data_IF_318663149232
#
_entry.id   IF_318663149232
#
_cell.length_a   1.000
_cell.length_b   1.000
_cell.length_c   1.000
_cell.angle_alpha   90.00
_cell.angle_beta   90.00
_cell.angle_gamma   90.00
#
_symmetry.space_group_name_H-M   'P 1'
#
loop_
_entity.id
_entity.type
_entity.pdbx_description
1 polymer ?
#
# COMPACT_ATOMS: atom_id res chain seq x y z
N UNK A 1 -29.50 13.35 37.89
CA UNK A 1 -28.77 12.66 37.00
C UNK A 1 -27.07 12.11 37.17
N UNK A 2 -26.28 12.91 37.27
CA UNK A 2 -24.95 12.70 36.99
C UNK A 2 -24.05 12.20 38.00
N UNK A 3 -24.88 11.67 39.17
CA UNK A 3 -24.25 11.04 40.44
C UNK A 3 -23.57 10.02 40.50
N UNK A 4 -24.62 8.99 39.48
CA UNK A 4 -24.70 7.49 39.11
C UNK A 4 -23.02 7.41 38.69
N UNK A 5 -23.08 7.38 37.88
CA UNK A 5 -21.00 7.60 37.23
C UNK A 5 -20.13 8.01 37.95
N UNK A 6 -20.52 8.65 38.99
CA UNK A 6 -19.00 9.38 39.95
C UNK A 6 -19.29 8.17 41.26
N UNK A 7 -20.30 8.07 41.71
CA UNK A 7 -20.21 6.53 42.51
C UNK A 7 -19.69 5.08 41.90
N UNK A 8 -20.14 4.42 40.39
CA UNK A 8 -19.67 3.72 39.58
C UNK A 8 -17.83 3.19 40.11
N UNK A 9 -17.63 4.97 39.42
CA UNK A 9 -16.13 5.12 39.35
C UNK A 9 -15.19 5.04 40.58
N UNK A 10 -16.04 5.70 41.71
CA UNK A 10 -15.22 5.34 42.99
C UNK A 10 -15.14 4.30 43.71
N UNK A 11 -15.92 3.18 42.95
CA UNK A 11 -15.98 1.84 43.68
C UNK A 11 -15.45 0.54 42.64
N UNK A 12 -15.04 1.34 41.67
CA UNK A 12 -13.83 0.47 40.67
C UNK A 12 -12.52 0.80 41.22
N UNK A 13 -12.48 1.90 41.67
CA UNK A 13 -11.10 2.75 41.91
C UNK A 13 -10.63 2.04 43.79
N UNK A 14 -11.39 1.34 44.37
CA UNK A 14 -11.17 1.60 45.98
C UNK A 14 -10.16 0.31 46.03
N UNK A 15 -9.38 -0.73 45.32
CA UNK A 15 -8.80 -1.45 45.30
C UNK A 15 -7.56 -1.37 44.52
N UNK A 16 -7.34 -0.55 43.59
CA UNK A 16 -6.15 -0.51 43.21
C UNK A 16 -5.05 0.15 43.85
N UNK A 17 -3.60 -0.02 44.07
CA UNK A 17 -2.36 0.06 44.34
C UNK A 17 -2.22 1.66 44.13
N UNK A 18 -1.68 2.35 44.30
CA UNK A 18 -1.40 4.04 43.89
C UNK A 18 -0.85 3.90 42.40
N UNK A 19 -1.22 3.58 41.24
CA UNK A 19 -0.27 3.56 39.59
C UNK A 19 0.82 4.90 39.85
N UNK A 20 1.77 4.12 40.36
CA UNK A 20 3.00 5.07 39.94
C UNK A 20 3.08 5.80 38.41
N UNK A 21 2.12 5.91 38.07
CA UNK A 21 2.22 6.85 36.52
C UNK A 21 3.52 7.41 36.37
N UNK A 22 4.50 6.98 36.49
CA UNK A 22 5.73 8.08 36.27
C UNK A 22 5.50 9.08 34.95
N UNK A 23 4.76 10.56 35.54
CA UNK A 23 4.51 11.51 34.51
C UNK A 23 5.52 11.82 33.72
N UNK A 24 6.79 11.72 34.48
CA UNK A 24 8.08 11.97 33.67
C UNK A 24 8.24 11.26 32.84
N UNK A 25 8.59 10.24 33.21
CA UNK A 25 9.01 8.81 31.63
C UNK A 25 7.76 8.78 30.58
N UNK A 26 6.37 8.98 30.55
CA UNK A 26 5.80 9.12 29.53
C UNK A 26 5.76 10.44 28.93
N UNK A 27 6.40 11.53 29.44
CA UNK A 27 6.28 12.99 28.94
C UNK A 27 7.76 12.97 27.92
N UNK A 28 8.72 12.18 28.54
CA UNK A 28 10.01 12.17 28.39
C UNK A 28 9.73 10.98 26.40
N UNK A 29 9.30 10.13 27.38
CA UNK A 29 9.12 8.79 25.43
C UNK A 29 8.13 9.69 24.64
N UNK A 30 7.30 10.27 25.09
CA UNK A 30 6.43 11.74 23.98
C UNK A 30 6.99 12.45 23.69
N UNK A 31 7.96 13.13 23.80
CA UNK A 31 8.95 13.97 23.22
C UNK A 31 10.22 13.24 22.58
N UNK A 32 10.40 12.55 22.97
CA UNK A 32 11.51 11.45 22.56
C UNK A 32 10.96 11.07 20.62
N UNK A 33 9.40 10.27 20.94
CA UNK A 33 8.87 9.39 19.52
C UNK A 33 8.74 11.26 18.68
N UNK A 34 8.39 11.84 19.46
CA UNK A 34 8.09 13.42 18.64
C UNK A 34 9.14 13.97 17.63
N UNK A 35 9.91 13.51 18.63
CA UNK A 35 11.36 14.44 18.22
C UNK A 35 11.91 13.68 16.73
N UNK A 36 11.99 12.15 16.65
CA UNK A 36 11.92 10.96 15.61
C UNK A 36 11.31 11.17 14.56
N UNK A 37 10.08 11.85 14.73
CA UNK A 37 9.06 11.98 13.96
C UNK A 37 9.06 13.61 12.86
N UNK A 38 9.86 14.38 14.00
CA UNK A 38 9.92 15.71 13.39
C UNK A 38 11.64 15.62 12.28
N UNK A 39 12.61 14.73 12.57
CA UNK A 39 13.54 14.78 11.82
C UNK A 39 13.44 14.05 10.80
N UNK A 40 12.69 12.88 10.74
CA UNK A 40 12.44 12.28 9.54
C UNK A 40 11.30 12.99 8.53
N UNK A 41 10.52 14.21 8.81
CA UNK A 41 10.05 15.38 7.83
C UNK A 41 10.94 16.47 7.22
N UNK A 42 11.81 16.70 8.36
CA UNK A 42 12.73 17.76 7.82
C UNK A 42 14.14 17.23 6.83
N UNK A 43 14.55 16.12 7.43
CA UNK A 43 15.36 15.14 6.42
C UNK A 43 15.06 15.12 4.81
N UNK A 44 13.86 15.23 4.81
CA UNK A 44 13.19 14.83 2.87
C UNK A 44 12.88 15.91 2.02
N UNK A 45 12.96 17.08 2.78
CA UNK A 45 12.84 18.71 2.24
C UNK A 45 14.53 18.74 1.98
N UNK A 46 15.44 18.71 2.30
CA UNK A 46 16.70 19.36 2.16
C UNK A 46 17.47 18.60 1.09
N UNK A 47 17.22 17.24 1.50
CA UNK A 47 17.84 16.36 -0.07
C UNK A 47 17.64 16.60 -1.22
N UNK A 48 15.97 17.07 -1.54
CA UNK A 48 15.62 17.47 -2.77
C UNK A 48 15.95 18.57 -3.37
N UNK A 49 16.10 19.51 -2.77
CA UNK A 49 16.80 20.80 -2.78
C UNK A 49 18.43 20.68 -3.03
N UNK A 50 19.22 19.70 -2.50
CA UNK A 50 20.64 19.50 -2.76
C UNK A 50 20.90 18.79 -4.64
N UNK A 51 19.64 18.02 -4.72
CA UNK A 51 19.61 17.15 -6.01
C UNK A 51 19.10 18.48 -6.78
N UNK A 52 18.56 19.38 -6.64
CA UNK A 52 18.03 20.38 -7.85
C UNK A 52 19.34 21.13 -8.16
N UNK A 53 20.34 21.79 -6.85
CA UNK A 53 21.30 22.49 -7.50
C UNK A 53 22.47 21.79 -7.76
N UNK A 54 22.73 20.26 -7.55
CA UNK A 54 24.18 19.57 -7.99
C UNK A 54 23.85 19.08 -9.73
N UNK A 55 22.31 19.11 -9.76
CA UNK A 55 21.66 18.70 -11.05
C UNK A 55 22.12 20.07 -12.23
N UNK A 56 21.78 20.96 -11.77
CA UNK A 56 21.69 22.43 -12.56
C UNK A 56 23.41 22.40 -12.44
N UNK A 57 24.66 22.38 -11.68
CA UNK A 57 26.04 22.32 -11.80
C UNK A 57 26.69 21.70 -12.65
N UNK A 58 26.18 20.52 -12.61
CA UNK A 58 26.44 19.12 -13.82
C UNK A 58 26.45 19.62 -15.01
N UNK A 59 25.29 20.17 -15.31
CA UNK A 59 24.92 20.77 -17.50
C UNK A 59 25.66 21.85 -17.88
N UNK A 60 26.63 22.47 -17.12
CA UNK A 60 27.26 23.78 -16.93
C UNK A 60 28.53 24.22 -16.67
N UNK A 61 29.24 22.80 -16.38
CA UNK A 61 30.65 22.71 -16.03
C UNK A 61 31.30 21.34 -16.36
N UNK A 62 31.47 21.45 -17.82
CA UNK A 62 31.83 20.90 -18.99
C UNK A 62 33.41 20.08 -18.40
N UNK A 63 33.04 18.74 -17.84
CA UNK A 63 34.78 18.08 -17.13
C UNK A 63 34.61 16.78 -17.41
N UNK A 64 33.70 15.99 -18.62
CA UNK A 64 34.40 14.79 -19.11
C UNK A 64 33.92 14.97 -20.53
N UNK A 65 35.58 15.00 -21.00
CA UNK A 65 35.74 15.11 -22.17
C UNK A 65 35.21 13.86 -23.07
N UNK A 66 34.04 13.52 -22.94
CA UNK A 66 33.69 12.71 -24.53
C UNK A 66 33.48 13.64 -25.77
N UNK A 67 34.70 13.39 -26.84
CA UNK A 67 34.59 14.24 -27.90
C UNK A 67 32.69 13.88 -28.14
N UNK A 68 32.36 15.43 -28.65
CA UNK A 68 31.30 15.58 -29.53
C UNK A 68 31.11 14.87 -31.10
N UNK A 69 30.18 13.99 -30.60
CA UNK A 69 29.58 13.16 -32.11
C UNK A 69 28.92 14.40 -33.06
N UNK A 70 29.42 14.95 -34.06
CA UNK A 70 28.77 15.82 -34.70
C UNK A 70 27.57 15.74 -35.10
N UNK A 71 26.77 15.72 -34.61
CA UNK A 71 25.31 14.85 -34.90
C UNK A 71 24.98 16.35 -36.18
N UNK A 72 25.02 16.37 -37.27
CA UNK A 72 24.72 16.78 -38.33
C UNK A 72 23.00 16.77 -38.35
N UNK A 73 22.71 17.77 -39.06
CA UNK A 73 21.20 17.75 -39.66
C UNK A 73 20.14 16.96 -40.10
N UNK A 74 19.19 16.19 -39.51
CA UNK A 74 18.92 14.84 -39.91
C UNK A 74 18.30 15.22 -41.55
N UNK A 75 19.34 14.42 -42.45
CA UNK A 75 18.57 13.98 -44.02
C UNK A 75 17.25 14.25 -44.29
N UNK A 76 16.95 14.93 -45.62
CA UNK A 76 15.15 14.53 -45.06
C UNK A 76 14.98 12.67 -45.84
N UNK A 77 13.95 12.27 -45.26
CA UNK A 77 13.45 11.09 -45.95
C UNK A 77 13.55 11.36 -47.02
N UNK A 78 14.40 9.95 -47.74
CA UNK A 78 13.93 9.05 -48.99
C UNK A 78 12.12 9.37 -49.36
N UNK A 79 11.85 9.76 -50.41
CA UNK A 79 10.53 10.11 -50.87
C UNK A 79 10.28 8.80 -51.57
N UNK A 80 9.60 7.93 -50.72
CA UNK A 80 8.63 6.74 -51.24
C UNK A 80 7.77 7.09 -52.40
N UNK A 81 8.12 7.21 -53.59
CA UNK A 81 7.03 7.37 -54.62
C UNK A 81 5.85 5.76 -54.70
N UNK A 82 4.89 6.55 -53.85
CA UNK A 82 3.87 5.09 -53.82
C UNK A 82 3.15 5.26 -55.23
N UNK A 83 3.04 4.37 -55.91
CA UNK A 83 2.39 4.36 -57.17
C UNK A 83 1.15 4.37 -56.80
N UNK A 84 0.24 5.11 -57.44
CA UNK A 84 -1.01 5.30 -57.04
C UNK A 84 -2.01 3.94 -57.54
N UNK A 85 -2.40 3.12 -57.67
CA UNK A 85 -3.48 1.81 -58.36
C UNK A 85 -4.75 2.81 -59.01
N UNK A 86 -5.18 2.86 -59.72
CA UNK A 86 -6.71 3.53 -59.88
C UNK A 86 -7.99 2.46 -59.93
N UNK A 87 -8.83 2.46 -58.61
CA UNK A 87 -9.54 1.88 -59.07
C UNK A 87 -10.46 0.96 -58.00
N UNK A 88 -11.12 1.56 -57.07
CA UNK A 88 -12.55 0.94 -56.21
C UNK A 88 -13.43 1.83 -55.80
N UNK A 89 -14.86 1.76 -56.07
CA UNK A 89 -15.65 2.39 -56.08
C UNK A 89 -16.24 2.87 -54.82
N UNK A 90 -16.64 3.95 -54.78
CA UNK A 90 -17.17 5.32 -53.70
C UNK A 90 -18.27 4.03 -52.37
N UNK A 91 -17.45 3.74 -51.84
CA UNK A 91 -18.41 3.09 -50.82
C UNK A 91 -18.98 4.34 -50.22
N UNK A 92 -20.16 4.17 -49.45
CA UNK A 92 -21.30 5.00 -48.69
C UNK A 92 -21.38 5.61 -47.51
N UNK A 93 -21.38 7.04 -47.71
CA UNK A 93 -20.75 7.78 -45.85
C UNK A 93 -21.69 7.02 -45.04
N UNK A 94 -20.77 6.32 -44.22
CA UNK A 94 -22.08 6.39 -42.92
C UNK A 94 -22.55 6.86 -42.07
N UNK A 95 -23.57 7.16 -41.84
CA UNK A 95 -24.53 7.69 -40.83
C UNK A 95 -24.04 8.18 -39.89
N UNK A 96 -23.61 9.60 -39.49
CA UNK A 96 -23.46 10.76 -38.88
C UNK A 96 -24.54 10.31 -37.26
N UNK A 97 -24.06 9.66 -36.57
CA UNK A 97 -24.89 9.66 -35.34
C UNK A 97 -24.88 10.71 -34.56
N UNK A 98 -25.60 12.28 -34.93
CA UNK A 98 -26.02 12.81 -33.71
C UNK A 98 -26.29 12.38 -32.19
N UNK A 99 -25.32 12.46 -31.15
CA UNK A 99 -25.59 11.70 -30.01
C UNK A 99 -26.51 13.55 -29.40
N UNK A 100 -27.22 13.07 -29.36
CA UNK A 100 -28.71 14.07 -28.28
C UNK A 100 -28.35 13.62 -27.00
N UNK A 101 -27.19 14.64 -26.43
CA UNK A 101 -27.16 14.84 -24.86
C UNK A 101 -28.39 15.08 -24.40
N UNK A 102 -29.13 14.26 -23.87
CA UNK A 102 -30.54 14.42 -22.80
C UNK A 102 -29.56 15.64 -21.84
N UNK A 103 -30.54 16.19 -21.73
CA UNK A 103 -30.21 17.51 -20.45
C UNK A 103 -30.09 16.49 -19.22
N UNK A 104 -28.64 16.85 -18.64
CA UNK A 104 -28.34 16.40 -17.03
C UNK A 104 -29.83 17.10 -16.32
N UNK A 105 -30.79 16.36 -15.82
CA UNK A 105 -31.37 16.74 -14.37
C UNK A 105 -30.87 16.52 -13.56
N UNK A 106 -30.97 17.71 -12.46
CA UNK A 106 -30.23 17.87 -11.40
C UNK A 106 -30.65 16.64 -10.79
N UNK A 107 -29.93 15.67 -10.20
CA UNK A 107 -30.22 14.56 -9.56
C UNK A 107 -30.19 15.19 -7.64
N UNK A 108 -31.60 15.56 -7.56
CA UNK A 108 -31.34 15.46 -5.75
C UNK A 108 -31.59 14.12 -5.34
N UNK A 109 -30.42 13.45 -5.40
CA UNK A 109 -30.51 12.42 -4.83
C UNK A 109 -30.71 13.05 -3.57
N UNK A 110 -31.49 12.25 -2.54
CA UNK A 110 -31.88 12.29 -1.15
C UNK A 110 -31.03 12.11 -0.85
N UNK A 111 -29.61 12.70 0.27
CA UNK A 111 -28.38 12.37 0.99
C UNK A 111 -28.44 11.43 1.91
N UNK A 112 -28.29 9.63 1.10
CA UNK A 112 -28.05 8.85 1.70
C UNK A 112 -26.63 9.54 2.20
N UNK A 113 -26.73 9.53 3.68
CA UNK A 113 -25.97 9.82 5.09
C UNK A 113 -25.22 8.31 4.35
N UNK A 114 -23.43 8.34 4.23
CA UNK A 114 -22.81 7.93 4.05
C UNK A 114 -22.78 6.93 5.33
N UNK A 115 -23.15 5.42 5.45
CA UNK A 115 -22.67 4.73 6.01
C UNK A 115 -22.23 4.71 7.22
N UNK A 116 -22.15 5.55 8.64
CA UNK A 116 -21.04 5.74 9.31
C UNK A 116 -20.05 4.75 9.25
N UNK A 117 -18.76 4.79 8.99
CA UNK A 117 -17.77 3.86 8.28
C UNK A 117 -17.36 2.91 9.21
N UNK A 118 -18.27 1.30 9.43
CA UNK A 118 -17.92 0.69 10.69
C UNK A 118 -16.72 0.08 9.61
N UNK A 119 -15.28 0.55 10.98
CA UNK A 119 -13.70 0.14 9.79
C UNK A 119 -14.55 -1.44 10.63
N UNK A 120 -13.82 -2.83 9.25
CA UNK A 120 -13.84 -3.97 9.44
C UNK A 120 -13.43 -4.45 10.77
N UNK A 121 -14.43 -5.33 11.60
CA UNK A 121 -13.33 -5.58 12.61
C UNK A 121 -11.99 -6.29 12.44
N UNK A 122 -11.55 -5.46 13.11
CA UNK A 122 -9.53 -6.08 13.02
C UNK A 122 -9.37 -7.08 14.24
N UNK A 123 -10.13 -7.76 14.61
CA UNK A 123 -10.14 -8.41 15.89
C UNK A 123 -10.40 -9.62 15.60
N UNK A 124 -11.44 -9.51 14.50
CA UNK A 124 -11.74 -11.22 13.77
C UNK A 124 -10.87 -11.29 12.65
N UNK A 125 -10.15 -10.38 12.06
CA UNK A 125 -9.02 -10.49 11.01
C UNK A 125 -7.76 -11.10 12.12
N UNK A 126 -7.55 -9.71 12.99
CA UNK A 126 -6.19 -10.32 13.64
C UNK A 126 -6.10 -11.79 14.15
N UNK A 127 -7.34 -12.95 14.74
CA UNK A 127 -7.69 -13.94 15.10
C UNK A 127 -7.23 -14.77 13.95
N UNK A 128 -8.11 -14.27 12.68
CA UNK A 128 -7.91 -15.43 11.76
C UNK A 128 -6.29 -15.19 10.85
N UNK A 129 -5.67 -14.20 11.33
CA UNK A 129 -3.86 -14.11 11.09
C UNK A 129 -3.16 -14.89 12.09
N UNK A 130 -3.72 -15.23 13.08
CA UNK A 130 -3.05 -15.98 14.21
C UNK A 130 -2.88 -17.47 14.18
N UNK A 131 -4.36 -17.51 13.46
CA UNK A 131 -4.29 -18.94 12.86
C UNK A 131 -3.76 -19.50 11.73
N UNK A 132 -3.88 -18.57 10.60
CA UNK A 132 -2.94 -18.43 9.07
C UNK A 132 -1.71 -18.64 9.44
N UNK A 133 -1.26 -17.90 10.92
CA UNK A 133 0.58 -17.73 11.40
C UNK A 133 0.85 -19.50 11.62
N UNK A 134 0.26 -20.31 12.23
CA UNK A 134 0.43 -21.95 12.71
C UNK A 134 0.94 -22.43 11.02
N UNK A 135 0.43 -21.68 9.73
CA UNK A 135 1.09 -22.92 8.70
C UNK A 135 1.94 -22.33 7.80
N UNK A 136 2.90 -21.35 8.81
CA UNK A 136 4.37 -20.18 8.03
C UNK A 136 5.09 -21.53 8.11
N UNK A 137 6.29 -20.99 7.52
CA UNK A 137 7.50 -21.74 7.18
C UNK A 137 8.00 -21.75 8.58
N UNK A 138 8.52 -23.10 8.41
CA UNK A 138 9.32 -23.58 10.34
C UNK A 138 10.88 -22.28 9.87
N UNK A 139 11.09 -21.45 9.10
CA UNK A 139 12.27 -20.62 9.02
C UNK A 139 11.59 -19.38 10.12
N UNK A 140 10.41 -18.89 10.01
CA UNK A 140 10.00 -17.77 10.92
C UNK A 140 9.65 -17.96 11.90
N UNK A 141 10.93 -17.70 13.04
CA UNK A 141 11.05 -18.03 14.57
C UNK A 141 10.48 -17.42 15.11
N UNK A 142 9.93 -15.74 15.46
CA UNK A 142 9.57 -15.45 15.99
C UNK A 142 8.34 -14.33 15.56
N UNK A 143 7.14 -13.86 15.88
CA UNK A 143 6.04 -13.35 15.46
C UNK A 143 6.36 -11.53 16.67
N UNK A 144 6.57 -10.64 16.14
CA UNK A 144 6.67 -9.57 16.98
C UNK A 144 5.87 -8.47 16.18
N UNK A 145 4.90 -7.58 17.20
CA UNK A 145 4.77 -6.44 16.82
C UNK A 145 5.84 -5.57 16.79
N UNK A 146 5.59 -4.39 15.69
CA UNK A 146 6.69 -3.38 16.03
C UNK A 146 7.20 -2.84 17.34
N UNK A 147 6.04 -3.22 18.32
CA UNK A 147 6.26 -2.55 19.72
C UNK A 147 6.64 -3.65 20.47
N UNK A 148 7.01 -4.83 20.17
CA UNK A 148 7.73 -5.82 21.15
C UNK A 148 6.68 -6.98 21.48
N UNK A 149 5.33 -6.21 21.20
CA UNK A 149 3.94 -7.59 22.04
C UNK A 149 4.20 -8.69 21.24
N UNK A 150 3.99 -9.79 21.21
CA UNK A 150 3.26 -10.74 20.95
C UNK A 150 1.77 -10.88 20.10
N UNK A 151 1.92 -10.00 18.86
CA UNK A 151 0.16 -9.67 18.10
C UNK A 151 0.51 -8.44 17.22
N UNK A 152 -0.40 -8.83 16.34
CA UNK A 152 -0.74 -8.16 15.44
C UNK A 152 -1.24 -6.62 15.84
N UNK A 153 -0.24 -5.54 16.26
CA UNK A 153 -0.85 -4.15 16.56
C UNK A 153 -1.81 -4.11 15.65
N UNK A 154 -2.67 -4.34 16.47
CA UNK A 154 -4.42 -3.60 15.71
C UNK A 154 -3.90 -1.65 15.66
N UNK A 155 -4.35 -1.34 14.93
CA UNK A 155 -4.03 0.48 14.56
C UNK A 155 -3.11 1.03 15.08
N UNK A 156 -2.40 0.82 13.21
CA UNK A 156 -1.55 1.66 13.09
C UNK A 156 -2.95 3.29 12.82
N UNK A 157 -2.44 4.68 12.86
CA UNK A 157 -3.84 5.39 12.24
C UNK A 157 -4.40 5.49 10.72
N UNK A 158 -3.21 4.49 10.22
CA UNK A 158 -3.48 3.95 8.86
C UNK A 158 -4.52 2.96 8.15
N UNK A 159 -5.09 2.51 9.60
CA UNK A 159 -5.57 0.85 9.27
C UNK A 159 -4.59 -0.33 9.57
N UNK A 160 -3.47 0.09 9.01
CA UNK A 160 -2.57 -1.05 8.41
C UNK A 160 -2.59 -1.97 9.89
N UNK A 161 -2.30 -3.07 9.74
CA UNK A 161 -1.91 -4.12 10.61
C UNK A 161 -0.29 -4.66 10.19
N UNK A 162 1.05 -4.65 10.93
CA UNK A 162 1.82 -4.67 10.68
C UNK A 162 2.49 -5.85 11.66
N UNK A 163 3.18 -6.90 10.91
CA UNK A 163 4.21 -8.21 12.07
C UNK A 163 5.59 -7.93 11.13
N UNK A 164 6.07 -8.37 12.62
CA UNK A 164 7.76 -8.40 12.27
C UNK A 164 7.59 -10.16 12.01
N UNK A 165 8.36 -10.11 10.88
CA UNK A 165 8.71 -11.74 10.73
C UNK A 165 10.43 -11.91 10.86
N UNK A 166 10.45 -13.04 11.88
CA UNK A 166 11.85 -13.12 12.37
C UNK A 166 12.42 -14.23 11.57
N UNK A 167 13.63 -14.37 10.82
CA UNK A 167 14.25 -15.16 10.31
C UNK A 167 15.67 -15.95 10.61
N UNK A 168 16.41 -16.41 10.41
CA UNK A 168 17.52 -16.87 10.87
C UNK A 168 18.43 -15.96 9.75
N UNK A 169 17.96 -15.51 8.54
CA UNK A 169 18.60 -14.66 7.30
C UNK A 169 18.30 -13.39 7.51
N UNK A 170 17.75 -12.56 8.61
CA UNK A 170 16.73 -11.32 9.13
C UNK A 170 15.47 -11.85 9.26
N UNK A 171 15.21 -9.95 9.52
CA UNK A 171 13.76 -9.89 9.67
C UNK A 171 13.15 -9.13 8.70
N UNK A 172 11.76 -9.34 8.45
CA UNK A 172 10.62 -9.07 7.12
C UNK A 172 9.66 -8.16 8.01
N UNK A 173 8.65 -7.59 6.83
CA UNK A 173 7.83 -7.07 7.69
C UNK A 173 6.59 -6.97 7.00
N UNK A 174 5.78 -8.24 7.34
CA UNK A 174 4.71 -7.90 6.49
C UNK A 174 3.58 -7.19 7.13
N UNK A 175 2.82 -6.44 5.93
CA UNK A 175 1.84 -4.95 6.43
C UNK A 175 0.83 -5.75 5.68
N UNK A 176 -0.55 -5.39 6.42
CA UNK A 176 -2.11 -5.91 5.94
C UNK A 176 -2.76 -4.68 5.73
N UNK A 177 -3.23 -4.25 5.04
CA UNK A 177 -4.00 -3.52 5.19
C UNK A 177 -5.75 -3.97 4.47
N UNK A 178 -6.80 -3.55 5.53
CA UNK A 178 -7.98 -3.72 4.97
C UNK A 178 -8.66 -2.56 4.69
N UNK A 179 -9.98 -2.67 3.80
CA UNK A 179 -10.73 -1.49 3.48
C UNK A 179 -11.72 -1.40 2.86
N UNK A 180 -12.88 -0.76 2.36
CA UNK A 180 -14.02 -1.16 1.35
C UNK A 180 -13.42 -0.73 0.00
N UNK A 181 -13.73 -1.52 -0.82
CA UNK A 181 -13.30 -1.58 -2.22
C UNK A 181 -13.78 -0.12 -2.72
N UNK A 182 -14.67 0.72 -2.63
CA UNK A 182 -14.52 2.22 -3.15
C UNK A 182 -14.07 2.85 -2.36
N UNK A 183 -13.49 3.01 -0.87
CA UNK A 183 -12.58 3.70 -0.15
C UNK A 183 -11.74 4.37 -0.95
N UNK A 184 -10.92 3.07 -1.29
CA UNK A 184 -9.50 3.83 -2.31
C UNK A 184 -9.02 3.39 -3.30
N UNK A 185 -8.63 4.17 -4.52
CA UNK A 185 -8.06 4.11 -5.74
C UNK A 185 -6.84 2.72 -5.31
N UNK A 186 -7.55 1.93 -6.17
CA UNK A 186 -6.63 0.80 -6.32
C UNK A 186 -7.01 0.14 -7.57
N UNK A 187 -6.17 -1.14 -8.23
CA UNK A 187 -6.38 -1.79 -9.52
C UNK A 187 -5.99 -3.14 -9.13
N UNK A 188 -6.87 -4.13 -9.18
CA UNK A 188 -6.48 -5.82 -9.48
C UNK A 188 -5.99 -5.93 -11.02
N UNK A 189 -6.25 -5.14 -11.71
CA UNK A 189 -5.17 -5.48 -12.91
C UNK A 189 -3.53 -5.16 -12.83
N UNK A 190 -3.04 -5.48 -13.91
CA UNK A 190 -1.95 -5.40 -14.07
C UNK A 190 -1.30 -4.09 -15.20
N UNK A 191 -0.54 -3.01 -14.84
CA UNK A 191 -0.23 -2.26 -15.63
C UNK A 191 0.71 -2.02 -16.23
N UNK A 192 1.35 -3.32 -17.31
CA UNK A 192 1.66 -3.31 -18.02
C UNK A 192 3.40 -4.13 -17.44
N UNK A 193 3.13 -4.02 -16.30
CA UNK A 193 4.60 -4.70 -15.42
C UNK A 193 5.10 -5.93 -15.65
N UNK A 194 6.20 -6.24 -15.90
CA UNK A 194 6.49 -8.03 -16.46
C UNK A 194 6.50 -8.67 -14.65
N UNK A 195 6.47 -7.80 -13.98
CA UNK A 195 6.82 -9.16 -12.43
C UNK A 195 5.40 -8.60 -11.76
N UNK A 196 4.07 -8.25 -12.48
CA UNK A 196 2.91 -8.13 -12.24
C UNK A 196 2.25 -9.20 -12.79
N UNK A 197 1.35 -9.90 -11.91
CA UNK A 197 -0.19 -11.60 -12.73
C UNK A 197 -1.09 -10.79 -12.03
N UNK A 198 -2.72 -11.11 -12.56
CA UNK A 198 -3.54 -11.65 -12.14
C UNK A 198 -3.86 -12.61 -12.32
N UNK A 199 -5.09 -13.25 -10.97
CA UNK A 199 -5.45 -14.25 -10.72
C UNK A 199 -6.87 -14.50 -10.11
N UNK A 200 -8.01 -15.44 -10.41
CA UNK A 200 -9.28 -15.57 -9.13
C UNK A 200 -9.13 -16.47 -8.64
N UNK A 201 -8.98 -16.71 -7.34
CA UNK A 201 -9.60 -17.71 -6.48
C UNK A 201 -10.30 -17.40 -5.01
N UNK A 202 -11.45 -18.17 -5.35
CA UNK A 202 -12.67 -18.37 -4.71
C UNK A 202 -13.73 -17.36 -5.06
N UNK A 203 -13.32 -17.16 -6.15
CA UNK A 203 -14.44 -16.20 -6.98
C UNK A 203 -13.42 -14.45 -6.29
N UNK A 204 -12.54 -14.33 -5.76
CA UNK A 204 -11.87 -13.22 -5.51
C UNK A 204 -10.87 -12.61 -6.69
N UNK A 205 -11.07 -11.89 -7.35
CA UNK A 205 -10.20 -11.37 -8.26
C UNK A 205 -8.90 -10.72 -7.60
N UNK A 206 -7.31 -10.86 -8.21
CA UNK A 206 -6.64 -10.87 -6.97
C UNK A 206 -5.40 -10.43 -8.49
N UNK A 207 -4.69 -9.29 -7.75
CA UNK A 207 -3.17 -9.22 -8.33
C UNK A 207 -2.14 -9.27 -7.81
N UNK A 208 -1.02 -10.26 -8.11
CA UNK A 208 0.27 -10.05 -7.29
C UNK A 208 1.12 -9.06 -7.99
N UNK A 209 1.54 -8.07 -7.64
CA UNK A 209 3.11 -7.43 -7.78
C UNK A 209 4.69 -7.64 -7.42
N UNK A 210 5.42 -7.92 -7.76
CA UNK A 210 6.66 -8.38 -7.55
C UNK A 210 7.47 -6.90 -7.96
N UNK A 211 7.88 -6.29 -7.07
CA UNK A 211 8.86 -5.37 -7.42
C UNK A 211 10.34 -5.43 -6.88
N UNK A 212 11.28 -4.71 -7.61
CA UNK A 212 12.62 -4.34 -7.19
C UNK A 212 12.79 -3.24 -6.49
N UNK A 213 12.12 -2.37 -6.59
CA UNK A 213 11.35 -1.13 -6.03
C UNK A 213 11.27 -1.30 -4.55
N UNK A 214 12.08 -0.75 -3.67
CA UNK A 214 12.39 -0.22 -2.17
C UNK A 214 10.90 0.27 -1.92
N UNK A 215 10.76 -0.11 -0.51
CA UNK A 215 10.51 -0.67 0.02
C UNK A 215 9.78 -2.29 0.10
N UNK A 216 8.84 -2.24 -1.27
CA UNK A 216 8.43 -3.64 -1.59
C UNK A 216 9.00 -4.41 -2.02
N UNK A 217 8.67 -5.49 -1.51
CA UNK A 217 9.03 -7.28 -2.63
C UNK A 217 7.54 -7.49 -3.30
N UNK A 218 6.82 -7.52 -2.53
CA UNK A 218 5.23 -8.63 -3.31
C UNK A 218 4.60 -7.98 -2.42
N UNK A 219 3.61 -7.53 -3.29
CA UNK A 219 1.98 -7.37 -3.11
C UNK A 219 0.81 -7.90 -3.87
N UNK A 220 0.23 -8.24 -2.54
CA UNK A 220 -0.87 -8.62 -3.20
C UNK A 220 -1.93 -8.40 -3.03
N UNK A 221 -2.86 -7.41 -4.20
CA UNK A 221 -4.34 -6.83 -3.47
C UNK A 221 -5.69 -7.62 -4.12
N UNK A 222 -6.44 -7.73 -2.90
CA UNK A 222 -7.61 -8.65 -3.20
C UNK A 222 -8.81 -8.43 -3.63
N UNK A 223 -9.71 -8.34 -4.16
CA UNK A 223 -11.38 -7.84 -4.07
C UNK A 223 -12.54 -8.83 -3.75
N UNK A 224 -12.49 -8.76 -2.23
CA UNK A 224 -13.10 -9.78 -1.75
C UNK A 224 -14.59 -9.71 -1.87
N UNK A 225 -15.91 -10.91 -2.22
CA UNK A 225 -17.15 -10.90 -2.58
C UNK A 225 -17.54 -9.96 -1.45
N UNK A 226 -17.06 -9.72 -0.14
CA UNK A 226 -17.83 -9.14 1.02
C UNK A 226 -17.65 -7.55 1.04
N UNK A 227 -17.18 -7.12 -0.26
CA UNK A 227 -17.16 -5.97 -0.51
C UNK A 227 -15.92 -4.85 -0.01
N UNK A 228 -14.95 -5.77 0.37
CA UNK A 228 -13.64 -5.42 1.02
C UNK A 228 -12.36 -5.56 -0.07
N UNK A 229 -11.30 -4.55 -0.24
CA UNK A 229 -9.95 -5.19 -0.58
C UNK A 229 -8.67 -5.53 0.47
N UNK A 230 -8.48 -6.31 0.51
CA UNK A 230 -7.44 -6.45 1.30
C UNK A 230 -5.63 -6.27 1.01
N UNK A 231 -4.73 -5.88 1.14
CA UNK A 231 -3.92 -5.40 0.60
C UNK A 231 -3.18 -5.94 1.34
N UNK A 232 -2.05 -7.11 1.19
CA UNK A 232 -0.99 -7.83 1.69
C UNK A 232 0.52 -7.69 1.00
N UNK A 233 1.41 -6.91 2.16
CA UNK A 233 2.90 -6.22 1.05
C UNK A 233 4.03 -6.64 2.23
N UNK A 234 4.97 -7.72 1.74
CA UNK A 234 6.02 -8.38 2.33
C UNK A 234 7.20 -7.20 2.03
N UNK A 235 7.24 -6.81 2.79
CA UNK A 235 8.76 -5.19 3.06
C UNK A 235 9.95 -5.52 3.58
N UNK A 236 10.76 -4.83 3.06
CA UNK A 236 12.01 -5.16 3.49
C UNK A 236 12.65 -4.99 4.67
N UNK A 237 11.58 -3.81 5.71
CA UNK A 237 11.70 -3.44 6.35
C UNK A 237 13.32 -2.46 6.61
N UNK A 238 12.63 -1.78 7.80
CA UNK A 238 14.40 -0.78 8.19
C UNK A 238 15.08 -0.75 9.44
N UNK A 239 16.39 -0.91 9.18
CA UNK A 239 17.31 -1.12 9.81
C UNK A 239 18.52 -2.07 10.30
N UNK A 240 19.27 -2.75 10.99
CA UNK A 240 20.13 -3.79 10.82
C UNK A 240 19.64 -5.45 10.86
N UNK A 241 20.00 -6.06 10.12
CA UNK A 241 19.07 -7.19 10.25
C UNK A 241 18.27 -7.15 9.26
N UNK A 242 17.82 -6.86 8.53
CA UNK A 242 16.94 -6.80 7.37
C UNK A 242 17.35 -6.91 5.95
N UNK A 243 16.96 -7.97 4.74
CA UNK A 243 17.28 -8.57 3.95
C UNK A 243 16.47 -8.40 2.75
N UNK A 244 16.70 -8.39 1.20
CA UNK A 244 16.31 -8.25 0.35
C UNK A 244 14.83 -9.29 -0.58
N UNK A 245 15.33 -10.42 0.03
CA UNK A 245 15.04 -11.60 -0.64
C UNK A 245 13.27 -11.81 0.21
N UNK A 246 12.39 -12.36 -0.56
CA UNK A 246 10.81 -12.79 0.11
C UNK A 246 10.91 -14.03 0.92
N UNK A 247 10.38 -14.29 2.25
CA UNK A 247 10.27 -14.78 3.27
C UNK A 247 8.73 -15.66 2.61
N UNK A 248 8.23 -15.27 2.62
CA UNK A 248 6.72 -15.98 2.67
C UNK A 248 6.41 -16.21 0.80
N UNK A 249 6.31 -17.17 0.19
CA UNK A 249 5.95 -17.30 -0.89
C UNK A 249 4.19 -16.70 -0.90
N UNK A 250 4.29 -16.69 -2.73
CA UNK A 250 3.24 -15.94 -2.88
C UNK A 250 1.82 -16.83 -2.56
N UNK A 251 1.70 -18.01 -2.58
CA UNK A 251 0.71 -18.94 -2.17
C UNK A 251 -0.11 -18.37 -0.84
N UNK A 252 1.35 -18.27 0.05
CA UNK A 252 0.49 -17.90 0.85
C UNK A 252 0.18 -16.41 1.39
N UNK A 253 1.06 -15.46 0.91
CA UNK A 253 0.43 -14.08 0.61
C UNK A 253 -0.96 -13.90 -0.06
N UNK A 254 -1.38 -14.90 -0.95
CA UNK A 254 -2.64 -14.71 -1.57
C UNK A 254 -3.61 -15.48 -0.68
N UNK A 255 -3.02 -16.04 0.37
CA UNK A 255 -4.41 -16.86 1.39
C UNK A 255 -4.50 -16.09 2.52
N UNK A 256 -3.71 -15.54 2.57
CA UNK A 256 -3.56 -13.82 3.40
C UNK A 256 -4.93 -13.22 3.00
N UNK A 257 -4.35 -12.48 1.97
CA UNK A 257 -5.12 -11.50 1.14
C UNK A 257 -6.48 -12.45 0.55
N UNK A 258 -6.83 -12.98 0.38
CA UNK A 258 -8.30 -13.74 0.30
C UNK A 258 -8.51 -14.27 1.68
N UNK A 259 -8.22 -14.21 2.55
CA UNK A 259 -8.60 -14.41 3.76
C UNK A 259 -9.72 -15.78 4.16
N UNK A 260 -8.93 -17.05 3.09
CA UNK A 260 -9.02 -18.25 3.85
C UNK A 260 -9.42 -18.77 4.72
N UNK A 261 -9.81 -18.26 5.69
CA UNK A 261 -9.96 -18.70 7.22
C UNK A 261 -10.45 -20.00 7.21
N UNK A 262 -10.13 -21.55 8.30
CA UNK A 262 -11.08 -22.43 7.68
C UNK A 262 -12.20 -22.44 7.55
N UNK A 263 -12.59 -23.12 6.24
CA UNK A 263 -14.06 -23.62 6.17
C UNK A 263 -14.26 -24.44 7.20
N UNK A 264 -14.79 -24.26 8.00
CA UNK A 264 -15.87 -25.01 9.44
C UNK A 264 -15.64 -26.19 9.13
#
# INVERSE_FOLDING_TARGET
>A
MTDDVRELLEVALRGEPPMGLDRAGVIADGKRRLRRRRQAAVGGVTLAVAFAVFGAAAISGGAFGLRPEQVGPAAPPPSTSSSVDPGAPAAAPAPVSTVTQSPVAPSTSPGTRAPEMEYPDYSTFATSMREMAKKWPAEIFTKTSYEGAYEWNTKGPDGWMKATLHTKLGNRLLTVRMYYTGEFSHSTACQQQPSCYTRVQDRTPLRVTRTEERPTIVQVVADRPDGRTVEVTETIGEGSGWRFDQVLGDDLLISIAVGAGPRG
#
